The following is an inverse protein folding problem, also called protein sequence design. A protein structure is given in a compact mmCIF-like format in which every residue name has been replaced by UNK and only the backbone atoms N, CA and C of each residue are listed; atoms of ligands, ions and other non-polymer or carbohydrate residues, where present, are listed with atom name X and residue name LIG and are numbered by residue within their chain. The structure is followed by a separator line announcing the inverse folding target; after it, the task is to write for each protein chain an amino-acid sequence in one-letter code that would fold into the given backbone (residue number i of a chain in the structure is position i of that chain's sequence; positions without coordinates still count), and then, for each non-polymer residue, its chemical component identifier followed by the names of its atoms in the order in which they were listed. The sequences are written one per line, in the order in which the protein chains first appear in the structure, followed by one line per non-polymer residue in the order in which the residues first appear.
data_IF_877076463193
#
_entry.id   IF_877076463193
#
_cell.length_a   1.000
_cell.length_b   1.000
_cell.length_c   1.000
_cell.angle_alpha   90.00
_cell.angle_beta   90.00
_cell.angle_gamma   90.00
#
_symmetry.space_group_name_H-M   'P 1'
#
loop_
_entity.id
_entity.type
_entity.pdbx_description
1 polymer ?
#
# COMPACT_ATOMS: atom_id res chain seq x y z
N UNK A 1 44.37 5.70 -50.33
CA UNK A 1 43.91 5.47 -49.47
C UNK A 1 41.86 5.16 -49.26
N UNK A 2 41.28 5.28 -50.52
CA UNK A 2 39.96 5.04 -50.76
C UNK A 2 39.35 3.32 -50.17
N UNK A 3 40.29 2.39 -50.33
CA UNK A 3 40.36 0.98 -50.57
C UNK A 3 40.11 0.53 -48.66
N UNK A 4 40.85 0.82 -47.82
CA UNK A 4 41.45 0.96 -46.89
C UNK A 4 40.60 1.41 -45.49
N UNK A 5 39.78 2.57 -45.82
CA UNK A 5 38.14 2.64 -45.17
C UNK A 5 37.34 1.91 -45.76
N UNK A 6 36.95 1.39 -46.78
CA UNK A 6 35.80 0.44 -47.07
C UNK A 6 35.80 -0.77 -46.41
N UNK A 7 37.47 -1.37 -46.26
CA UNK A 7 37.50 -2.87 -45.64
C UNK A 7 37.51 -2.82 -44.03
N UNK A 8 37.52 -1.47 -43.53
CA UNK A 8 37.49 -1.64 -42.29
C UNK A 8 35.75 -1.31 -41.31
N UNK A 9 35.55 -0.26 -42.10
CA UNK A 9 33.63 -0.35 -42.77
C UNK A 9 33.09 -1.87 -42.68
N UNK A 10 33.76 -2.62 -43.98
CA UNK A 10 32.94 -4.17 -43.37
C UNK A 10 33.15 -5.26 -42.59
N UNK A 11 34.62 -4.64 -42.18
CA UNK A 11 35.20 -5.16 -41.12
C UNK A 11 34.35 -4.99 -40.00
N UNK A 12 33.96 -3.54 -39.44
CA UNK A 12 33.66 -3.13 -38.51
C UNK A 12 31.49 -3.46 -38.47
N UNK A 13 31.00 -3.64 -39.71
CA UNK A 13 29.88 -4.20 -40.43
C UNK A 13 29.39 -5.77 -39.68
N UNK A 14 30.92 -6.72 -39.85
CA UNK A 14 31.01 -8.05 -39.13
C UNK A 14 30.89 -8.06 -38.26
N UNK A 15 31.49 -7.45 -37.53
CA UNK A 15 31.77 -7.81 -36.00
C UNK A 15 30.26 -7.17 -35.68
N UNK A 16 30.00 -6.15 -36.03
CA UNK A 16 28.10 -5.30 -35.47
C UNK A 16 27.70 -6.57 -35.66
N UNK A 17 27.40 -7.43 -36.89
CA UNK A 17 25.93 -8.28 -36.46
C UNK A 17 26.73 -9.61 -36.25
N UNK A 18 28.08 -9.61 -35.89
CA UNK A 18 28.34 -10.93 -35.03
C UNK A 18 27.99 -10.67 -33.70
N UNK A 19 28.04 -9.67 -33.21
CA UNK A 19 27.68 -9.11 -31.63
C UNK A 19 26.09 -9.46 -31.58
N UNK A 20 25.34 -8.62 -32.98
CA UNK A 20 24.03 -8.55 -32.84
C UNK A 20 23.58 -10.03 -32.59
N UNK A 21 23.62 -11.03 -33.76
CA UNK A 21 23.63 -12.39 -33.37
C UNK A 21 23.54 -13.14 -32.27
N UNK A 22 25.37 -13.14 -31.49
CA UNK A 22 25.48 -13.48 -29.99
C UNK A 22 24.38 -13.44 -29.08
N UNK A 23 24.21 -12.31 -29.23
CA UNK A 23 23.13 -11.12 -28.29
C UNK A 23 21.78 -11.72 -28.44
N UNK A 24 21.53 -11.99 -29.74
CA UNK A 24 20.05 -12.16 -30.18
C UNK A 24 20.08 -13.61 -30.35
N UNK A 25 21.11 -14.93 -30.35
CA UNK A 25 20.94 -15.47 -29.76
C UNK A 25 21.02 -16.80 -28.38
N UNK A 26 22.28 -15.64 -27.43
CA UNK A 26 21.95 -15.64 -26.25
C UNK A 26 20.51 -15.73 -25.53
N UNK A 27 19.57 -14.68 -25.81
CA UNK A 27 18.52 -13.95 -25.80
C UNK A 27 17.31 -14.70 -25.80
N UNK A 28 17.43 -15.64 -26.95
CA UNK A 28 16.72 -16.77 -27.24
C UNK A 28 17.05 -17.89 -26.45
N UNK A 29 18.30 -18.43 -26.25
CA UNK A 29 18.41 -19.55 -25.64
C UNK A 29 18.38 -19.35 -24.33
N UNK A 30 18.48 -17.84 -23.51
CA UNK A 30 18.23 -17.81 -22.12
C UNK A 30 17.42 -18.46 -21.22
N UNK A 31 17.22 -19.50 -20.39
CA UNK A 31 16.90 -20.43 -19.59
C UNK A 31 15.82 -19.78 -18.98
N UNK A 32 14.76 -19.09 -19.42
CA UNK A 32 13.79 -17.78 -18.48
C UNK A 32 13.08 -18.74 -17.46
N UNK A 33 12.99 -20.08 -17.73
CA UNK A 33 12.37 -20.68 -16.61
C UNK A 33 13.21 -20.81 -15.16
N UNK A 34 14.21 -21.00 -15.66
CA UNK A 34 15.41 -20.88 -14.10
C UNK A 34 15.36 -19.19 -13.59
N UNK A 35 15.22 -18.76 -14.31
CA UNK A 35 15.97 -16.84 -13.96
C UNK A 35 14.31 -17.15 -13.59
N UNK A 36 12.92 -17.46 -13.74
CA UNK A 36 11.93 -17.32 -12.82
C UNK A 36 12.05 -17.98 -11.40
N UNK A 37 12.50 -19.13 -11.52
CA UNK A 37 12.62 -19.70 -10.01
C UNK A 37 13.54 -19.07 -9.33
N UNK A 38 14.62 -18.43 -9.41
CA UNK A 38 15.72 -17.60 -9.12
C UNK A 38 15.36 -16.31 -8.40
N UNK A 39 14.53 -15.58 -9.47
CA UNK A 39 13.97 -14.25 -9.62
C UNK A 39 12.57 -14.91 -7.85
N UNK A 40 11.68 -15.68 -7.91
CA UNK A 40 10.66 -15.95 -7.16
C UNK A 40 11.81 -16.26 -5.91
N UNK A 41 12.75 -16.80 -5.54
CA UNK A 41 13.52 -17.08 -4.34
C UNK A 41 14.33 -15.97 -3.84
N UNK A 42 14.42 -15.23 -4.75
CA UNK A 42 15.23 -14.55 -4.22
C UNK A 42 14.17 -12.85 -3.82
N UNK A 43 12.86 -12.46 -4.41
CA UNK A 43 12.01 -11.44 -4.29
C UNK A 43 11.36 -12.38 -2.82
N UNK A 44 11.12 -13.89 -2.26
CA UNK A 44 10.32 -14.09 -1.17
C UNK A 44 11.26 -13.93 -0.44
N UNK A 45 12.94 -13.94 -0.25
CA UNK A 45 13.43 -13.75 0.72
C UNK A 45 13.53 -11.81 0.81
N UNK A 46 13.91 -11.26 0.42
CA UNK A 46 13.92 -9.49 -0.06
C UNK A 46 12.58 -9.07 0.17
N UNK A 47 11.80 -9.37 0.42
CA UNK A 47 9.89 -9.24 0.70
C UNK A 47 9.23 -9.95 1.95
N UNK A 48 9.61 -10.79 2.57
CA UNK A 48 9.14 -11.76 3.46
C UNK A 48 7.83 -12.28 2.97
N UNK A 49 7.48 -12.77 2.06
CA UNK A 49 6.53 -12.59 1.24
C UNK A 49 6.90 -13.99 0.16
N UNK A 50 5.73 -15.03 0.16
CA UNK A 50 5.22 -16.07 -1.06
C UNK A 50 5.18 -15.55 -2.25
N UNK A 51 6.17 -15.25 -3.41
CA UNK A 51 6.13 -14.64 -4.54
C UNK A 51 6.25 -16.22 -5.85
N UNK A 52 4.94 -16.31 -6.24
CA UNK A 52 4.93 -17.04 -7.71
C UNK A 52 4.73 -16.13 -8.85
N UNK A 53 5.34 -16.76 -10.07
CA UNK A 53 5.23 -15.69 -11.12
C UNK A 53 5.19 -16.90 -12.48
N UNK A 54 4.07 -16.65 -12.74
CA UNK A 54 3.25 -17.76 -13.85
C UNK A 54 4.45 -17.56 -14.96
N UNK A 55 4.66 -16.84 -15.68
CA UNK A 55 6.12 -16.61 -16.71
C UNK A 55 6.47 -15.34 -16.40
N UNK A 56 8.07 -15.85 -16.98
CA UNK A 56 8.79 -14.63 -17.41
C UNK A 56 9.48 -14.57 -18.76
N UNK A 57 8.68 -13.87 -19.61
CA UNK A 57 9.30 -13.21 -21.02
C UNK A 57 10.08 -11.94 -20.98
N UNK A 58 10.59 -12.02 -22.17
CA UNK A 58 11.56 -10.79 -22.42
C UNK A 58 10.39 -9.60 -23.24
N UNK A 59 10.61 -8.36 -22.40
CA UNK A 59 9.95 -6.96 -22.94
C UNK A 59 10.61 -6.48 -23.87
N UNK A 60 10.67 -6.22 -25.16
CA UNK A 60 11.49 -5.16 -26.25
C UNK A 60 13.08 -4.51 -25.68
N UNK A 61 13.64 -5.38 -26.49
CA UNK A 61 15.27 -5.34 -26.04
C UNK A 61 15.97 -5.03 -24.52
N UNK A 62 14.88 -4.64 -23.97
CA UNK A 62 16.16 -4.22 -22.56
C UNK A 62 14.77 -4.52 -21.44
N UNK A 63 13.62 -5.21 -21.06
CA UNK A 63 12.68 -5.38 -20.49
C UNK A 63 12.74 -6.65 -19.61
N UNK A 64 11.61 -6.37 -19.16
CA UNK A 64 11.49 -8.27 -18.39
C UNK A 64 9.62 -8.18 -18.00
N UNK A 65 9.41 -9.11 -18.96
CA UNK A 65 7.68 -9.28 -18.46
C UNK A 65 7.51 -10.58 -17.45
N UNK A 66 6.97 -9.98 -16.76
CA UNK A 66 6.55 -11.36 -15.80
C UNK A 66 4.91 -11.37 -16.07
N UNK A 67 3.84 -12.43 -15.84
CA UNK A 67 3.04 -12.71 -16.48
C UNK A 67 2.43 -13.72 -14.84
N UNK A 68 0.66 -13.43 -14.27
CA UNK A 68 0.36 -14.16 -13.73
C UNK A 68 1.41 -14.06 -12.12
N UNK A 69 1.54 -12.81 -12.00
CA UNK A 69 2.33 -12.78 -10.69
C UNK A 69 1.17 -12.39 -9.69
N UNK A 70 1.85 -13.83 -8.43
CA UNK A 70 1.05 -13.52 -6.95
C UNK A 70 1.86 -13.20 -6.22
N UNK A 71 1.38 -12.39 -5.25
CA UNK A 71 1.92 -12.04 -4.35
C UNK A 71 1.38 -12.18 -3.09
N UNK A 72 1.73 -13.40 -1.95
CA UNK A 72 1.12 -13.69 -0.87
C UNK A 72 2.11 -13.38 0.87
N UNK A 73 1.25 -12.61 1.69
CA UNK A 73 2.31 -12.46 2.79
C UNK A 73 2.24 -13.64 3.59
N UNK A 74 3.47 -13.94 3.64
CA UNK A 74 4.13 -15.39 4.90
C UNK A 74 3.22 -15.25 6.36
N UNK A 75 3.47 -13.53 7.06
CA UNK A 75 2.83 -13.56 7.97
C UNK A 75 1.14 -13.53 7.73
N UNK A 76 0.30 -13.48 9.05
CA UNK A 76 -0.91 -13.22 8.87
C UNK A 76 -0.78 -11.60 9.28
N UNK A 77 -1.22 -10.80 8.87
CA UNK A 77 -1.56 -9.10 9.06
C UNK A 77 -2.21 -9.70 10.66
N UNK A 78 -1.92 -8.25 11.15
CA UNK A 78 -3.02 -8.20 12.62
C UNK A 78 -3.71 -8.58 13.04
N UNK A 79 -4.55 -8.89 11.55
CA UNK A 79 -6.04 -9.24 11.60
C UNK A 79 -6.14 -10.81 11.30
N UNK A 80 -5.11 -12.04 11.02
CA UNK A 80 -4.82 -13.07 11.14
C UNK A 80 -5.36 -13.30 9.31
N UNK A 81 -5.24 -12.53 8.80
CA UNK A 81 -5.62 -12.55 7.21
C UNK A 81 -4.12 -12.36 6.44
N UNK A 82 -3.88 -13.62 5.54
CA UNK A 82 -3.43 -13.70 4.25
C UNK A 82 -3.52 -12.59 3.02
N UNK A 83 -2.95 -11.15 2.54
CA UNK A 83 -2.63 -10.60 1.94
C UNK A 83 -2.58 -11.23 0.80
N UNK A 84 -3.11 -11.68 -0.57
CA UNK A 84 -2.92 -12.22 -1.81
C UNK A 84 -2.87 -10.40 -2.66
N UNK A 85 -2.17 -10.50 -3.48
CA UNK A 85 -1.73 -9.81 -4.89
C UNK A 85 -1.75 -10.25 -6.05
N UNK A 86 -2.42 -9.52 -6.93
CA UNK A 86 -2.52 -10.77 -8.32
C UNK A 86 -2.00 -9.63 -9.19
N UNK A 87 -1.12 -9.86 -9.97
CA UNK A 87 -1.07 -8.90 -11.24
C UNK A 87 -1.20 -9.85 -12.51
N UNK A 88 -1.17 -9.07 -13.43
CA UNK A 88 -1.95 -10.12 -14.55
C UNK A 88 -0.55 -9.91 -15.56
N UNK A 89 0.19 -8.82 -15.43
CA UNK A 89 1.17 -8.24 -16.30
C UNK A 89 2.11 -7.45 -15.39
N UNK A 90 3.25 -7.76 -15.18
CA UNK A 90 4.02 -6.76 -14.66
C UNK A 90 5.42 -6.42 -15.43
N UNK A 91 5.76 -5.80 -16.21
CA UNK A 91 7.01 -5.33 -17.21
C UNK A 91 7.66 -4.45 -16.32
N UNK A 92 8.87 -4.81 -16.08
CA UNK A 92 10.27 -3.65 -15.82
C UNK A 92 11.07 -3.61 -17.04
N UNK A 93 11.53 -2.31 -17.00
CA UNK A 93 12.50 -1.98 -18.02
C UNK A 93 13.37 -1.07 -17.55
N UNK A 94 14.89 -1.51 -17.76
CA UNK A 94 15.93 -0.56 -17.38
C UNK A 94 16.05 0.23 -18.58
N UNK A 95 16.49 1.59 -18.74
CA UNK A 95 16.60 2.59 -20.15
C UNK A 95 18.19 1.95 -20.49
N UNK A 96 18.20 2.27 -21.17
CA UNK A 96 19.68 2.02 -21.91
C UNK A 96 20.77 2.56 -21.18
N UNK A 97 20.23 4.20 -21.63
CA UNK A 97 21.29 5.15 -20.66
C UNK A 97 21.62 5.37 -18.98
N UNK A 98 21.21 4.13 -18.77
CA UNK A 98 21.51 3.72 -17.11
C UNK A 98 22.21 2.34 -16.94
N UNK A 99 22.61 1.93 -18.01
CA UNK A 99 23.63 0.98 -18.20
C UNK A 99 25.28 1.51 -18.78
N UNK A 100 25.18 2.99 -18.75
CA UNK A 100 26.53 3.18 -18.87
C UNK A 100 27.00 4.19 -18.09
N UNK A 101 25.75 4.82 -17.83
CA UNK A 101 25.70 5.80 -16.08
C UNK A 101 25.40 5.26 -14.72
N UNK A 102 26.19 6.54 -13.89
CA UNK A 102 26.07 5.86 -12.49
C UNK A 102 24.59 5.91 -11.82
N UNK A 103 23.81 6.39 -12.59
CA UNK A 103 22.21 7.04 -12.87
C UNK A 103 20.99 5.40 -12.83
N UNK A 104 20.03 5.48 -12.23
CA UNK A 104 19.33 4.08 -12.32
C UNK A 104 18.18 4.76 -12.87
N UNK A 105 17.31 4.10 -14.01
CA UNK A 105 16.19 4.89 -14.51
C UNK A 105 15.41 3.94 -15.18
N UNK A 106 14.64 3.40 -14.33
CA UNK A 106 13.44 2.37 -14.66
C UNK A 106 12.89 2.57 -14.48
N UNK A 107 11.69 2.23 -16.08
CA UNK A 107 10.32 2.27 -15.98
C UNK A 107 9.58 0.52 -15.57
N UNK A 108 8.53 0.78 -15.42
CA UNK A 108 7.47 -0.41 -14.49
C UNK A 108 6.38 0.10 -15.01
N UNK A 109 5.57 -0.99 -15.28
CA UNK A 109 4.33 -0.88 -16.22
C UNK A 109 3.64 -2.20 -15.63
N UNK A 110 2.17 -2.04 -15.08
CA UNK A 110 1.63 -3.11 -14.62
C UNK A 110 -0.10 -3.22 -14.60
N UNK A 111 -0.47 -4.41 -15.29
CA UNK A 111 -1.83 -4.83 -15.83
C UNK A 111 -2.43 -5.30 -14.08
N UNK A 112 -2.90 -4.63 -13.27
CA UNK A 112 -3.16 -4.68 -12.11
C UNK A 112 -4.65 -4.58 -11.50
N UNK A 113 -5.35 -5.45 -10.39
CA UNK A 113 -6.68 -4.00 -10.08
C UNK A 113 -7.57 -3.89 -10.88
N UNK A 114 -7.77 -4.73 -12.37
CA UNK A 114 -8.59 -4.22 -13.09
C UNK A 114 -8.84 -2.98 -13.86
N UNK A 115 -7.18 -2.40 -13.55
CA UNK A 115 -6.56 -1.13 -14.50
C UNK A 115 -5.69 -1.11 -14.92
N UNK A 116 -4.38 -0.03 -15.20
CA UNK A 116 -3.54 -0.23 -15.56
C UNK A 116 -2.21 0.66 -14.62
N UNK A 117 -1.20 0.52 -14.56
CA UNK A 117 0.04 1.20 -13.56
C UNK A 117 1.07 1.86 -14.27
N UNK A 118 1.04 2.83 -14.47
CA UNK A 118 2.70 3.10 -15.44
C UNK A 118 3.83 3.62 -13.86
N UNK A 119 4.66 3.72 -13.98
CA UNK A 119 5.76 4.02 -12.90
C UNK A 119 7.00 4.19 -13.65
N UNK A 120 7.58 5.30 -12.84
CA UNK A 120 9.48 5.55 -13.49
C UNK A 120 9.90 5.63 -12.58
N UNK A 121 11.24 5.48 -11.96
CA UNK A 121 11.89 5.39 -11.59
C UNK A 121 13.24 5.94 -11.47
N UNK A 122 13.69 7.18 -11.47
CA UNK A 122 14.31 7.47 -11.71
C UNK A 122 15.96 7.95 -10.31
N UNK A 123 16.80 7.44 -10.26
CA UNK A 123 17.77 7.70 -8.75
C UNK A 123 19.34 8.08 -9.44
N UNK A 124 19.59 9.46 -8.94
CA UNK A 124 20.70 9.70 -9.03
C UNK A 124 21.35 9.13 -8.02
N UNK A 125 22.58 9.67 -7.20
CA UNK A 125 23.51 9.85 -6.33
C UNK A 125 23.37 10.69 -5.26
N UNK A 126 22.09 11.55 -5.24
CA UNK A 126 21.55 12.81 -4.57
C UNK A 126 20.03 12.32 -4.13
N UNK A 127 19.54 12.28 -5.33
CA UNK A 127 18.03 12.21 -5.36
C UNK A 127 17.54 11.12 -5.98
N UNK A 128 16.25 10.54 -5.40
CA UNK A 128 15.21 9.30 -6.64
C UNK A 128 13.83 9.98 -6.40
N UNK A 129 13.53 10.16 -7.74
CA UNK A 129 12.77 10.88 -8.61
C UNK A 129 11.55 9.30 -8.71
N UNK A 130 10.08 9.14 -8.14
CA UNK A 130 9.29 8.27 -8.35
C UNK A 130 7.97 9.09 -9.07
N UNK A 131 7.69 8.96 -10.43
CA UNK A 131 7.34 9.26 -11.06
C UNK A 131 5.87 7.83 -10.93
N UNK A 132 4.44 8.19 -11.11
CA UNK A 132 3.56 7.17 -11.08
C UNK A 132 2.15 7.44 -11.26
N UNK A 133 1.29 7.00 -13.04
CA UNK A 133 0.46 6.88 -13.11
C UNK A 133 -0.53 5.72 -12.81
N UNK A 134 -1.67 6.03 -12.61
CA UNK A 134 -2.27 4.77 -11.84
C UNK A 134 -3.81 5.51 -13.22
N UNK A 135 -4.52 3.97 -14.04
CA UNK A 135 -5.44 4.20 -14.85
C UNK A 135 -6.70 3.12 -14.85
N UNK A 136 -8.01 3.81 -14.20
CA UNK A 136 -9.21 2.80 -14.41
C UNK A 136 -8.97 1.60 -13.54
N UNK A 137 -8.14 1.71 -12.58
CA UNK A 137 -7.87 0.95 -11.27
C UNK A 137 -9.24 0.37 -10.55
N UNK A 138 -9.58 -0.29 -10.12
CA UNK A 138 -10.74 -1.03 -9.69
C UNK A 138 -10.73 -0.65 -8.36
N UNK A 139 -11.17 -0.14 -7.13
CA UNK A 139 -11.34 0.31 -5.57
C UNK A 139 -11.54 -0.72 -5.00
N UNK A 140 -12.07 -1.81 -5.46
CA UNK A 140 -12.31 -2.83 -4.84
C UNK A 140 -11.41 -3.86 -4.92
N UNK A 141 -10.56 -4.13 -5.64
CA UNK A 141 -9.11 -4.83 -5.45
C UNK A 141 -8.12 -4.19 -4.57
N UNK A 142 -7.95 -2.88 -3.90
CA UNK A 142 -7.26 -2.29 -2.99
C UNK A 142 -7.77 -2.75 -1.61
N UNK A 143 -6.73 -3.71 -1.30
CA UNK A 143 -7.07 -3.96 0.33
C UNK A 143 -7.37 -3.50 1.53
N UNK A 144 -6.27 -2.61 1.11
CA UNK A 144 -6.78 -1.45 2.08
C UNK A 144 -7.95 -0.49 2.25
N UNK A 145 -8.27 -0.18 0.77
CA UNK A 145 -9.87 0.44 1.34
C UNK A 145 -10.79 -0.15 1.35
N UNK A 146 -10.95 -1.36 1.06
CA UNK A 146 -11.82 -2.04 1.46
C UNK A 146 -11.66 -2.63 3.30
N UNK A 147 -11.06 -2.73 3.53
CA UNK A 147 -10.21 -2.69 4.81
C UNK A 147 -10.98 -1.80 5.95
N UNK A 148 -10.57 -0.19 5.53
CA UNK A 148 -10.82 0.61 5.62
C UNK A 148 -12.43 1.17 5.38
N UNK A 149 -13.02 1.16 4.77
CA UNK A 149 -14.30 0.91 4.68
C UNK A 149 -15.56 0.32 5.18
N UNK A 150 -14.87 -1.44 5.20
CA UNK A 150 -15.25 -2.45 5.49
C UNK A 150 -16.83 -3.04 4.82
N UNK A 151 -16.86 -2.47 3.34
CA UNK A 151 -18.19 -2.78 2.27
C UNK A 151 -17.04 -2.69 0.83
N UNK A 152 -17.78 -3.22 0.10
CA UNK A 152 -17.33 -3.03 -1.47
C UNK A 152 -17.71 -2.14 -1.66
N UNK A 153 -16.38 -1.64 -2.80
CA UNK A 153 -16.32 -0.38 -3.10
C UNK A 153 -16.36 -0.35 -4.66
N UNK A 154 -17.58 0.22 -5.87
CA UNK A 154 -17.46 0.02 -6.81
C UNK A 154 -16.98 1.23 -7.64
N UNK A 155 -16.39 2.01 -8.58
CA UNK A 155 -16.10 2.79 -9.10
C UNK A 155 -14.59 2.94 -10.21
N UNK A 156 -13.99 3.41 -10.72
CA UNK A 156 -12.71 3.86 -11.12
C UNK A 156 -12.25 4.68 -10.96
N UNK A 157 -11.26 3.92 -10.13
CA UNK A 157 -9.95 5.29 -9.81
C UNK A 157 -8.76 5.51 -11.22
N UNK A 158 -8.21 6.83 -10.99
CA UNK A 158 -7.02 7.52 -11.81
C UNK A 158 -6.31 8.24 -10.44
N UNK A 159 -5.04 8.09 -10.86
CA UNK A 159 -3.79 8.92 -9.95
C UNK A 159 -2.84 9.30 -10.69
N UNK A 160 -2.09 10.76 -9.86
CA UNK A 160 -0.92 10.53 -10.86
C UNK A 160 0.30 10.91 -9.31
N UNK A 161 1.18 10.22 -9.45
CA UNK A 161 2.43 10.36 -7.77
C UNK A 161 3.50 11.14 -8.87
N UNK A 162 4.17 12.18 -8.62
CA UNK A 162 5.16 12.69 -8.87
C UNK A 162 5.75 13.26 -7.72
N UNK A 163 7.09 12.69 -7.10
CA UNK A 163 7.62 12.80 -6.12
C UNK A 163 9.31 12.35 -6.08
N UNK A 164 9.66 13.66 -5.53
CA UNK A 164 11.57 13.88 -5.47
C UNK A 164 11.92 13.91 -3.87
N UNK A 165 12.67 12.32 -3.86
CA UNK A 165 12.85 12.03 -2.59
C UNK A 165 14.77 12.61 -2.52
N UNK A 166 14.92 14.07 -1.79
CA UNK A 166 16.21 13.97 -1.68
C UNK A 166 17.06 13.36 -0.56
N UNK A 167 18.23 13.24 -0.99
CA UNK A 167 18.90 12.23 -0.21
C UNK A 167 18.25 10.68 0.09
N UNK A 168 17.76 10.46 -0.99
CA UNK A 168 16.64 9.48 -1.16
C UNK A 168 15.62 9.33 0.58
N UNK A 169 15.37 10.24 1.11
CA UNK A 169 14.48 10.38 2.27
C UNK A 169 13.21 10.98 1.79
N UNK A 170 12.26 10.41 2.72
CA UNK A 170 10.85 10.51 2.54
C UNK A 170 10.80 11.79 3.17
N UNK A 171 11.59 11.90 4.36
CA UNK A 171 11.19 13.19 4.75
C UNK A 171 12.16 14.36 4.18
N UNK A 172 12.34 14.56 3.34
CA UNK A 172 13.23 15.44 2.72
C UNK A 172 12.29 15.90 1.08
N UNK A 173 11.14 14.48 0.96
CA UNK A 173 10.74 14.70 0.07
C UNK A 173 9.63 16.18 -0.46
N UNK A 174 9.89 16.16 -2.28
CA UNK A 174 9.08 17.30 -2.79
C UNK A 174 8.00 16.80 -3.72
N UNK A 175 6.76 17.33 -4.46
CA UNK A 175 5.89 16.95 -5.41
C UNK A 175 4.19 16.86 -5.43
N UNK A 176 3.52 16.08 -5.88
CA UNK A 176 2.25 16.71 -5.71
C UNK A 176 1.66 14.80 -5.95
N UNK A 177 0.71 14.03 -5.51
CA UNK A 177 0.21 13.13 -5.77
C UNK A 177 -1.34 14.21 -6.08
N UNK A 178 -2.00 12.87 -6.94
CA UNK A 178 -3.54 13.23 -7.02
C UNK A 178 -4.55 12.03 -7.64
N UNK A 179 -5.33 11.82 -7.04
CA UNK A 179 -6.10 10.71 -7.33
C UNK A 179 -7.75 11.15 -7.82
N UNK A 180 -8.47 10.73 -8.60
CA UNK A 180 -9.62 11.16 -8.83
C UNK A 180 -10.43 9.86 -8.72
N UNK A 181 -11.43 9.46 -8.41
CA UNK A 181 -12.71 7.80 -8.49
C UNK A 181 -14.08 8.72 -9.07
N UNK A 182 -14.08 7.79 -10.62
CA UNK A 182 -15.75 8.26 -10.75
C UNK A 182 -16.55 7.01 -10.81
N UNK A 183 -18.37 7.40 -10.66
CA UNK A 183 -19.20 6.64 -10.30
C UNK A 183 -18.36 5.53 -8.93
N UNK A 184 -18.58 6.41 -8.10
CA UNK A 184 -18.35 5.41 -6.76
C UNK A 184 -19.25 5.21 -5.85
N UNK A 185 -19.78 4.27 -5.55
CA UNK A 185 -20.71 3.28 -4.81
C UNK A 185 -19.82 2.64 -4.00
N UNK A 186 -20.32 3.19 -2.46
CA UNK A 186 -19.90 1.57 -1.18
C UNK A 186 -21.22 1.15 -1.05
N UNK A 187 -20.89 -0.13 -0.78
CA UNK A 187 -22.09 -1.18 -0.47
C UNK A 187 -22.41 -1.81 -1.72
N UNK A 188 -22.95 -3.05 -1.66
CA UNK A 188 -23.88 -3.20 -3.13
C UNK A 188 -25.48 -3.77 -2.56
N UNK A 189 -25.46 -3.51 -1.31
CA UNK A 189 -26.83 -3.74 -0.54
C UNK A 189 -27.04 -5.20 -0.09
N UNK A 190 -26.22 -5.73 0.02
CA UNK A 190 -26.29 -6.84 0.81
C UNK A 190 -25.53 -7.56 1.06
N UNK A 191 -24.02 -6.84 1.40
CA UNK A 191 -22.73 -6.75 2.29
C UNK A 191 -23.65 -6.08 3.67
N UNK A 192 -23.46 -7.45 4.45
CA UNK A 192 -24.01 -7.58 5.80
C UNK A 192 -22.77 -6.77 6.43
N UNK A 193 -22.99 -5.68 7.27
CA UNK A 193 -21.76 -5.36 8.17
C UNK A 193 -21.18 -6.14 9.40
N UNK A 194 -20.18 -7.16 9.17
CA UNK A 194 -19.95 -7.92 10.53
C UNK A 194 -19.15 -6.87 11.11
N UNK A 195 -20.03 -6.28 12.50
CA UNK A 195 -19.54 -5.12 13.58
C UNK A 195 -18.59 -6.23 14.43
N UNK A 196 -16.96 -6.27 14.46
CA UNK A 196 -16.41 -6.49 15.43
C UNK A 196 -16.56 -6.21 16.28
N UNK A 197 -16.69 -7.05 17.53
CA UNK A 197 -16.83 -6.78 19.05
C UNK A 197 -15.96 -6.73 19.56
N UNK A 198 -15.64 -6.48 20.95
CA UNK A 198 -14.38 -6.12 21.67
C UNK A 198 -14.10 -7.83 22.25
N UNK A 199 -12.70 -7.78 22.67
CA UNK A 199 -12.80 -9.22 22.73
C UNK A 199 -13.33 -9.35 24.13
N UNK A 200 -13.47 -8.60 25.06
CA UNK A 200 -14.49 -8.74 25.77
C UNK A 200 -15.88 -8.61 25.95
N UNK A 201 -16.05 -9.32 24.89
CA UNK A 201 -17.64 -9.85 24.40
C UNK A 201 -17.64 -10.40 23.67
N UNK A 202 -16.72 -11.63 23.33
CA UNK A 202 -16.50 -12.98 22.47
C UNK A 202 -17.87 -13.87 22.14
N UNK A 203 -18.14 -13.74 23.69
CA UNK A 203 -19.76 -14.97 23.33
C UNK A 203 -20.53 -13.56 22.33
N UNK A 204 -20.90 -12.55 22.36
CA UNK A 204 -21.41 -11.68 21.18
C UNK A 204 -21.08 -11.85 20.29
N UNK A 205 -19.85 -12.38 19.67
CA UNK A 205 -19.02 -12.02 18.76
C UNK A 205 -20.06 -13.59 17.97
N UNK A 206 -19.57 -14.38 18.30
CA UNK A 206 -20.42 -15.48 18.05
C UNK A 206 -21.83 -15.92 18.04
N UNK A 207 -22.46 -14.88 18.33
CA UNK A 207 -23.83 -14.24 18.09
C UNK A 207 -24.03 -13.48 17.08
N UNK A 208 -23.23 -12.39 16.40
CA UNK A 208 -23.44 -11.74 15.90
C UNK A 208 -22.73 -12.26 14.05
N UNK A 209 -21.68 -13.22 14.37
CA UNK A 209 -21.23 -14.25 13.26
C UNK A 209 -22.30 -14.98 12.83
N UNK A 210 -23.26 -14.98 13.18
CA UNK A 210 -24.53 -16.12 12.71
C UNK A 210 -24.99 -15.16 11.51
N UNK A 211 -24.41 -15.77 10.13
CA UNK A 211 -24.72 -15.18 8.91
C UNK A 211 -26.15 -14.51 8.84
N UNK A 212 -27.10 -14.02 9.67
CA UNK A 212 -28.18 -14.28 9.40
C UNK A 212 -28.82 -12.67 10.04
N UNK A 213 -27.52 -11.87 10.94
CA UNK A 213 -28.19 -11.07 12.02
C UNK A 213 -27.46 -9.65 11.33
N UNK A 214 -26.81 -9.84 10.65
CA UNK A 214 -26.31 -8.37 9.96
C UNK A 214 -26.77 -7.33 9.18
N UNK A 215 -27.00 -5.75 9.73
CA UNK A 215 -28.04 -5.01 9.00
C UNK A 215 -27.28 -4.70 7.66
N UNK A 216 -28.31 -4.52 6.03
CA UNK A 216 -28.01 -4.72 5.18
C UNK A 216 -28.02 -2.74 5.02
N UNK A 217 -26.76 -2.42 4.33
CA UNK A 217 -26.70 -1.38 4.03
C UNK A 217 -26.88 -0.99 3.11
N UNK A 218 -27.78 -0.08 2.30
CA UNK A 218 -27.95 0.18 1.59
C UNK A 218 -27.16 0.87 0.05
N UNK A 219 -26.62 0.47 -0.43
CA UNK A 219 -25.47 0.86 -1.53
C UNK A 219 -25.43 2.60 -1.64
N UNK A 220 -24.30 3.34 -1.34
CA UNK A 220 -24.38 4.58 -1.32
C UNK A 220 -24.00 5.61 -2.43
N UNK A 221 -23.94 5.64 -3.10
CA UNK A 221 -23.46 6.77 -4.43
C UNK A 221 -22.96 7.87 -3.72
N UNK A 222 -21.48 7.58 -3.95
CA UNK A 222 -19.95 9.00 -3.55
C UNK A 222 -20.30 9.70 -4.58
N UNK A 223 -20.06 9.32 -6.03
CA UNK A 223 -20.28 10.13 -7.26
C UNK A 223 -18.68 10.26 -7.34
N UNK A 224 -18.12 11.18 -7.74
CA UNK A 224 -17.01 11.84 -8.11
C UNK A 224 -15.68 12.47 -6.64
N UNK A 225 -14.90 11.76 -6.58
CA UNK A 225 -13.98 11.80 -5.94
C UNK A 225 -12.53 12.27 -5.85
N UNK A 226 -12.11 13.10 -5.36
CA UNK A 226 -10.73 13.89 -5.74
C UNK A 226 -10.21 14.30 -4.56
N UNK A 227 -8.67 13.99 -4.34
CA UNK A 227 -7.63 13.80 -3.40
C UNK A 227 -6.38 14.34 -4.21
N UNK A 228 -5.91 15.74 -4.13
CA UNK A 228 -4.60 16.55 -4.06
C UNK A 228 -3.69 16.56 -3.00
N UNK A 229 -2.40 15.97 -3.39
CA UNK A 229 -1.69 16.36 -1.79
C UNK A 229 -0.62 17.27 -2.31
N UNK A 230 0.27 18.23 -1.77
CA UNK A 230 1.42 18.87 -2.29
C UNK A 230 2.40 18.42 -1.53
N UNK A 231 3.53 17.89 -1.72
CA UNK A 231 4.40 17.44 -0.88
C UNK A 231 5.46 18.64 -0.93
N UNK A 232 5.65 19.33 0.00
CA UNK A 232 6.91 19.80 0.75
C UNK A 232 8.24 19.16 1.85
N UNK A 233 9.21 19.13 1.78
CA UNK A 233 9.97 18.94 2.61
C UNK A 233 9.53 18.15 3.61
N UNK A 234 9.29 16.72 3.03
CA UNK A 234 8.32 15.80 3.46
C UNK A 234 7.19 16.00 4.81
N UNK A 235 6.56 16.94 4.00
CA UNK A 235 5.33 17.59 4.78
C UNK A 235 4.18 17.28 3.49
N UNK A 236 3.08 16.34 3.62
CA UNK A 236 2.17 16.53 2.45
C UNK A 236 0.89 17.32 2.81
N UNK A 237 0.75 17.57 2.12
CA UNK A 237 -0.80 18.78 2.85
C UNK A 237 -1.72 18.63 1.73
N UNK A 238 -3.11 18.31 2.22
CA UNK A 238 -4.46 18.14 1.32
C UNK A 238 -4.77 19.56 0.61
N UNK A 239 -4.63 19.52 -0.53
CA UNK A 239 -4.74 20.68 -1.17
C UNK A 239 -6.37 20.86 -1.35
N UNK A 240 -6.87 19.44 -2.01
CA UNK A 240 -7.98 19.71 -2.35
C UNK A 240 -8.45 17.68 -1.90
N UNK A 241 -9.73 17.31 -1.05
CA UNK A 241 -10.06 16.31 -0.93
C UNK A 241 -11.61 16.51 -0.53
N UNK A 242 -12.41 15.98 -1.42
CA UNK A 242 -13.72 15.95 -1.61
C UNK A 242 -14.28 15.13 -2.58
N UNK A 243 -15.40 14.58 -2.30
CA UNK A 243 -16.38 14.05 -3.07
C UNK A 243 -18.03 14.35 -2.93
N UNK A 244 -18.75 14.71 -4.10
CA UNK A 244 -20.33 15.46 -3.90
C UNK A 244 -21.21 14.88 -4.55
N UNK A 245 -22.26 14.11 -4.02
CA UNK A 245 -23.36 13.51 -4.91
C UNK A 245 -24.67 13.79 -4.41
N UNK A 246 -25.48 13.10 -4.86
CA UNK A 246 -26.68 12.85 -4.65
C UNK A 246 -27.09 12.00 -2.56
N UNK A 247 -26.53 11.43 -2.84
CA UNK A 247 -26.32 10.84 -1.49
C UNK A 247 -25.29 11.40 -0.02
N UNK A 248 -24.39 11.86 -0.64
CA UNK A 248 -23.00 11.85 0.52
C UNK A 248 -22.37 12.86 -0.22
N UNK A 249 -21.93 14.43 0.47
CA UNK A 249 -21.13 15.46 0.45
C UNK A 249 -19.66 14.76 1.49
N UNK A 250 -18.72 15.02 0.99
CA UNK A 250 -17.54 14.77 1.60
C UNK A 250 -16.71 15.96 1.82
N UNK A 251 -15.35 16.44 2.56
CA UNK A 251 -14.84 17.66 2.48
C UNK A 251 -13.66 17.10 3.21
N UNK A 252 -12.28 17.25 3.20
CA UNK A 252 -11.47 17.72 4.33
C UNK A 252 -9.92 18.22 3.47
N UNK A 253 -9.62 18.06 4.78
CA UNK A 253 -8.12 19.37 5.10
C UNK A 253 -7.46 18.64 6.30
N UNK A 254 -5.64 18.95 5.86
CA UNK A 254 -5.00 18.84 7.46
C UNK A 254 -3.76 18.13 6.11
N UNK A 255 -2.94 17.82 6.95
CA UNK A 255 -1.40 17.23 6.36
C UNK A 255 -1.11 15.65 6.93
N UNK A 256 -0.15 15.28 6.46
CA UNK A 256 1.03 13.74 6.31
C UNK A 256 2.00 14.49 6.19
N UNK A 257 2.86 14.23 7.50
CA UNK A 257 4.47 14.30 8.11
C UNK A 257 4.78 12.90 7.40
N UNK A 258 5.97 13.03 6.66
CA UNK A 258 6.39 12.08 5.94
C UNK A 258 7.88 11.77 6.85
N UNK A 259 7.72 9.92 6.73
CA UNK A 259 9.27 9.85 7.87
C UNK A 259 9.86 9.10 7.30
N UNK A 260 10.93 7.99 7.37
CA UNK A 260 11.84 7.57 6.99
C UNK A 260 11.81 5.95 7.80
N UNK A 261 11.28 4.85 7.39
CA UNK A 261 10.44 4.41 6.18
C UNK A 261 8.78 5.51 6.06
N UNK A 262 8.76 5.56 5.23
CA UNK A 262 7.48 6.31 4.90
C UNK A 262 6.08 5.54 5.90
N UNK A 263 5.98 4.26 6.34
CA UNK A 263 5.30 3.79 7.40
C UNK A 263 5.53 4.86 8.49
N UNK A 264 6.08 4.98 8.82
CA UNK A 264 6.46 5.76 10.44
C UNK A 264 5.87 7.05 10.38
N UNK A 265 5.00 7.52 8.63
CA UNK A 265 4.76 8.81 8.91
C UNK A 265 3.59 8.91 9.64
N UNK A 266 3.22 10.35 10.14
CA UNK A 266 2.39 10.30 10.35
C UNK A 266 1.07 11.55 9.93
N UNK A 267 -0.27 10.76 10.04
CA UNK A 267 -1.49 11.56 9.39
C UNK A 267 -2.00 12.91 10.03
N UNK A 268 -2.55 13.50 9.64
CA UNK A 268 -3.51 14.28 10.46
C UNK A 268 -4.77 15.02 9.53
N UNK A 269 -5.54 14.02 8.61
CA UNK A 269 -6.41 14.48 8.52
C UNK A 269 -7.80 14.74 9.06
N UNK A 270 -8.05 16.09 8.48
CA UNK A 270 -9.63 16.51 9.61
C UNK A 270 -10.30 15.93 8.13
N UNK A 271 -11.52 15.27 8.16
CA UNK A 271 -12.45 14.80 7.12
C UNK A 271 -14.11 15.34 7.58
N UNK A 272 -14.70 15.81 6.94
CA UNK A 272 -16.54 16.36 7.45
C UNK A 272 -17.12 15.61 6.27
N UNK A 273 -17.68 14.80 6.30
CA UNK A 273 -18.90 14.50 5.53
C UNK A 273 -20.10 15.17 5.85
N UNK A 274 -21.74 14.51 5.11
CA UNK A 274 -22.92 14.75 5.57
C UNK A 274 -23.82 14.37 4.41
N UNK A 275 -24.79 13.59 4.87
CA UNK A 275 -25.73 12.49 4.00
C UNK A 275 -26.31 13.90 3.91
N UNK A 276 -27.17 13.47 2.36
CA UNK A 276 -28.13 14.04 1.89
C UNK A 276 -29.41 13.76 2.29
N UNK A 277 -30.35 14.64 2.73
CA UNK A 277 -31.93 14.15 3.12
C UNK A 277 -32.55 12.97 1.95
N UNK A 278 -32.42 12.98 1.13
CA UNK A 278 -32.89 11.95 -0.31
C UNK A 278 -31.86 10.93 0.62
N UNK A 279 -30.71 10.91 1.00
CA UNK A 279 -29.96 9.30 1.36
C UNK A 279 -30.60 8.75 2.89
N UNK A 280 -30.81 10.21 3.38
CA UNK A 280 -31.45 9.56 5.30
C UNK A 280 -33.25 9.10 5.20
N UNK A 281 -33.52 9.76 4.09
CA UNK A 281 -34.92 9.33 4.21
C UNK A 281 -35.39 8.06 2.81
N UNK A 282 -34.42 7.37 2.07
CA UNK A 282 -34.62 6.31 1.32
C UNK A 282 -35.01 5.50 1.82
N UNK A 283 -34.96 4.83 3.05
CA UNK A 283 -36.13 3.35 3.45
C UNK A 283 -36.16 3.61 5.55
N UNK A 284 -37.10 3.10 5.81
CA UNK A 284 -37.26 3.13 7.32
C UNK A 284 -36.07 2.59 8.05
N UNK A 285 -35.26 1.78 7.23
CA UNK A 285 -34.32 1.44 8.13
C UNK A 285 -32.91 1.95 8.28
N UNK A 286 -32.70 2.71 6.74
CA UNK A 286 -31.41 3.82 6.80
C UNK A 286 -32.16 4.66 8.03
N UNK A 287 -33.02 5.73 7.64
CA UNK A 287 -33.21 6.22 8.95
C UNK A 287 -33.48 6.25 10.10
N UNK A 288 -33.68 4.61 10.94
CA UNK A 288 -33.21 4.22 12.14
C UNK A 288 -32.12 4.17 12.14
N UNK A 289 -30.98 4.12 11.15
CA UNK A 289 -29.84 4.02 11.57
C UNK A 289 -29.06 5.07 11.51
N UNK A 290 -29.64 6.02 10.69
CA UNK A 290 -29.06 7.81 10.52
C UNK A 290 -29.58 8.26 12.25
N UNK A 291 -30.69 7.91 13.16
CA UNK A 291 -31.06 8.45 14.26
C UNK A 291 -29.98 8.04 15.16
N UNK A 292 -29.77 6.40 14.94
CA UNK A 292 -29.08 5.13 16.03
C UNK A 292 -27.03 6.23 15.84
N UNK A 293 -26.83 6.74 14.61
CA UNK A 293 -25.98 7.03 14.60
C UNK A 293 -25.64 8.02 15.20
N UNK A 294 -26.62 9.38 14.92
CA UNK A 294 -26.61 10.27 15.99
C UNK A 294 -26.78 10.86 16.93
N UNK A 295 -28.06 9.36 17.59
CA UNK A 295 -27.66 9.45 19.26
C UNK A 295 -26.33 8.72 19.64
N UNK A 296 -25.46 8.31 18.96
CA UNK A 296 -24.46 8.45 19.50
C UNK A 296 -22.75 9.32 19.83
N UNK A 297 -22.66 8.94 21.09
CA UNK A 297 -21.64 9.93 21.93
C UNK A 297 -20.68 10.57 20.70
N UNK A 298 -19.92 9.55 19.96
CA UNK A 298 -18.98 9.73 19.21
C UNK A 298 -19.49 11.00 17.95
N UNK A 299 -20.75 10.74 17.28
CA UNK A 299 -21.10 11.54 16.34
C UNK A 299 -21.51 12.65 16.92
N UNK A 300 -22.33 12.80 18.06
CA UNK A 300 -22.97 14.23 18.89
C UNK A 300 -21.99 14.93 19.00
N UNK A 301 -20.77 14.48 19.12
CA UNK A 301 -18.91 15.13 19.47
C UNK A 301 -18.95 15.83 18.19
N UNK A 302 -18.63 14.32 17.12
CA UNK A 302 -18.46 14.99 15.86
C UNK A 302 -19.31 16.12 15.19
N UNK A 303 -20.63 16.43 15.30
CA UNK A 303 -21.59 17.18 14.94
C UNK A 303 -21.27 18.22 14.84
N UNK A 304 -21.04 19.70 13.50
CA UNK A 304 -21.11 20.44 13.59
C UNK A 304 -22.62 21.18 13.00
N UNK A 305 -22.48 22.85 13.19
CA UNK A 305 -23.50 23.56 13.07
C UNK A 305 -24.29 23.71 11.87
N UNK A 306 -23.19 23.24 10.70
CA UNK A 306 -23.82 22.97 9.09
C UNK A 306 -24.44 21.75 8.66
N UNK A 307 -24.26 21.02 9.90
CA UNK A 307 -24.57 19.32 9.45
C UNK A 307 -23.81 18.51 8.93
N UNK A 308 -22.43 18.84 9.41
CA UNK A 308 -21.75 17.99 8.95
C UNK A 308 -20.56 17.12 9.57
N UNK A 309 -20.69 16.20 10.03
CA UNK A 309 -19.98 15.20 11.12
C UNK A 309 -18.28 15.55 10.78
N UNK A 310 -17.66 15.64 11.46
CA UNK A 310 -16.25 16.24 11.29
C UNK A 310 -15.37 15.04 12.41
N UNK A 311 -14.28 14.34 11.53
CA UNK A 311 -13.39 13.31 12.35
C UNK A 311 -12.05 13.90 11.91
N UNK A 312 -11.02 13.88 12.97
CA UNK A 312 -9.48 13.55 12.44
C UNK A 312 -9.08 12.50 12.28
N UNK A 313 -8.78 12.27 11.74
CA UNK A 313 -7.90 11.07 11.42
C UNK A 313 -6.78 11.33 11.42
N UNK A 314 -6.11 10.99 12.91
CA UNK A 314 -4.87 11.03 13.57
C UNK A 314 -3.92 9.25 13.66
N UNK A 315 -2.71 9.77 13.66
CA UNK A 315 -1.73 8.62 14.09
C UNK A 315 -0.82 8.19 12.57
N UNK A 316 0.28 7.18 13.27
CA UNK A 316 1.13 6.68 12.39
C UNK A 316 0.66 5.91 11.33
N UNK A 317 1.11 6.13 9.79
CA UNK A 317 0.58 5.17 9.20
C UNK A 317 0.84 3.90 9.19
N UNK A 318 1.39 3.53 9.60
CA UNK A 318 1.88 1.80 10.49
C UNK A 318 1.10 1.25 11.36
N UNK A 319 0.43 2.23 12.11
CA UNK A 319 -0.16 2.02 12.82
C UNK A 319 -2.21 1.87 13.00
N UNK A 320 -2.81 1.88 13.33
CA UNK A 320 -4.40 1.91 13.09
C UNK A 320 -4.12 3.74 13.35
N UNK A 321 -4.67 4.46 12.00
CA UNK A 321 -4.90 5.80 11.87
C UNK A 321 -6.68 5.75 12.42
N UNK A 322 -6.43 6.56 14.23
CA UNK A 322 -7.57 6.79 14.84
C UNK A 322 -9.18 7.47 14.10
N UNK A 323 -10.12 7.63 13.83
CA UNK A 323 -10.77 8.51 13.81
C UNK A 323 -11.32 9.08 14.82
N UNK A 324 -11.22 10.46 15.34
CA UNK A 324 -11.22 10.99 16.75
C UNK A 324 -12.77 12.25 16.27
N UNK A 325 -13.46 12.06 17.04
CA UNK A 325 -14.61 13.38 16.43
C UNK A 325 -14.13 14.24 17.16
N UNK A 326 -14.21 15.42 16.01
CA UNK A 326 -13.97 16.93 16.24
C UNK A 326 -14.75 17.72 15.38
N UNK A 327 -15.32 19.15 16.11
CA UNK A 327 -16.41 20.13 15.49
C UNK A 327 -14.96 20.46 14.26
N UNK A 328 -13.95 21.44 15.44
CA UNK A 328 -13.43 22.36 14.72
C UNK A 328 -11.85 21.87 14.12
N UNK A 329 -11.70 20.77 13.79
CA UNK A 329 -10.78 19.91 12.99
C UNK A 329 -9.90 19.29 13.53
N UNK A 330 -8.60 19.04 13.33
CA UNK A 330 -7.53 18.13 14.07
C UNK A 330 -7.11 19.10 15.16
N UNK A 331 -7.43 18.70 16.73
CA UNK A 331 -6.71 19.47 17.58
C UNK A 331 -4.99 19.76 17.23
N UNK A 332 -4.54 20.87 17.58
CA UNK A 332 -3.09 21.31 17.41
C UNK A 332 -2.06 20.02 17.87
N UNK A 333 -1.04 20.06 17.90
CA UNK A 333 0.00 19.16 18.31
C UNK A 333 0.53 19.95 19.19
N UNK A 334 0.17 18.99 20.48
CA UNK A 334 1.51 20.48 21.53
C UNK A 334 2.69 20.48 20.51
N UNK A 335 3.26 21.76 20.77
CA UNK A 335 4.68 22.05 20.23
C UNK A 335 5.21 21.31 20.76
N UNK A 336 6.53 20.81 20.07
CA UNK A 336 7.25 20.12 20.86
C UNK A 336 7.96 20.48 22.33
N UNK A 337 7.61 20.15 23.26
CA UNK A 337 8.48 21.23 24.58
C UNK A 337 9.54 21.71 23.70
N UNK A 338 9.89 22.91 24.15
CA UNK A 338 11.41 22.95 23.69
C UNK A 338 12.46 22.85 24.70
N UNK A 339 13.17 21.80 23.99
CA UNK A 339 14.74 21.37 24.59
C UNK A 339 14.97 22.43 25.55
N UNK A 340 14.86 21.84 27.04
CA UNK A 340 15.37 22.85 28.26
C UNK A 340 17.00 22.63 27.93
N UNK A 341 17.06 24.26 27.70
CA UNK A 341 18.85 24.20 27.67
C UNK A 341 19.24 23.30 28.53
N UNK A 342 20.13 22.29 28.34
CA UNK A 342 20.84 21.28 29.27
C UNK A 342 21.75 22.52 30.01
N UNK A 343 20.90 22.01 31.50
CA UNK A 343 21.76 23.12 32.44
C UNK A 343 23.05 22.70 32.61
N UNK A 344 23.37 24.17 32.48
CA UNK A 344 25.12 23.87 32.86
C UNK A 344 25.49 23.40 34.07
N UNK A 345 26.42 22.05 33.57
CA UNK A 345 26.67 21.25 34.83
C UNK A 345 26.06 20.23 34.97
N UNK A 346 24.54 20.10 34.51
CA UNK A 346 23.90 18.80 34.41
C UNK A 346 25.26 17.47 34.27
N UNK A 347 25.32 16.64 35.61
CA UNK A 347 26.15 15.94 34.34
C UNK A 347 25.60 14.94 33.78
N UNK A 348 26.70 14.55 32.50
CA UNK A 348 26.08 13.92 31.30
C UNK A 348 25.07 12.73 31.44
N UNK A 349 23.96 12.01 31.02
CA UNK A 349 22.50 11.07 31.26
C UNK A 349 24.04 9.85 31.47
N UNK A 350 23.94 9.16 32.13
CA UNK A 350 24.75 7.89 32.12
C UNK A 350 24.79 7.47 30.96
N UNK A 351 25.88 6.71 30.28
CA UNK A 351 25.66 6.24 29.21
C UNK A 351 24.78 4.91 28.97
N UNK A 352 23.64 5.09 28.32
CA UNK A 352 22.48 4.42 28.41
C UNK A 352 23.34 2.90 28.80
N UNK A 353 22.66 2.03 29.37
CA UNK A 353 23.37 0.50 29.66
C UNK A 353 23.02 -0.03 28.87
N UNK A 354 24.77 -0.61 28.26
CA UNK A 354 24.68 -1.39 27.77
C UNK A 354 23.84 -2.43 27.55
N UNK A 355 22.92 -2.94 26.55
CA UNK A 355 21.97 -4.07 26.48
C UNK A 355 23.02 -4.90 27.32
N UNK A 356 22.41 -5.48 28.28
CA UNK A 356 22.73 -6.71 29.22
C UNK A 356 23.10 -8.05 28.39
N UNK A 357 24.22 -8.46 28.10
CA UNK A 357 24.16 -9.77 27.40
C UNK A 357 23.47 -10.71 27.22
N UNK A 358 23.11 -11.28 26.09
CA UNK A 358 21.83 -12.11 26.39
C UNK A 358 22.36 -12.98 27.46
N UNK A 359 21.62 -13.67 28.28
CA UNK A 359 21.99 -14.84 29.69
C UNK A 359 22.24 -16.09 28.94
N UNK A 360 23.12 -16.65 28.98
CA UNK A 360 23.76 -17.81 28.70
C UNK A 360 22.43 -18.97 28.16
N UNK A 361 22.43 -19.22 26.92
CA UNK A 361 21.50 -20.04 25.99
C UNK A 361 21.68 -21.57 27.05
N UNK A 362 20.92 -21.86 28.09
CA UNK A 362 21.24 -23.24 28.70
C UNK A 362 20.47 -23.66 27.78
N UNK A 363 21.52 -24.55 27.12
CA UNK A 363 21.39 -25.54 26.08
C UNK A 363 20.59 -27.18 26.66
N UNK A 364 19.01 -26.80 26.63
CA UNK A 364 18.60 -28.24 27.23
C UNK A 364 18.81 -29.09 26.47
N UNK A 365 19.70 -30.21 27.48
CA UNK A 365 19.48 -31.41 25.82
C UNK A 365 18.42 -32.24 25.62
N UNK A 366 18.81 -31.98 23.83
CA UNK A 366 17.70 -32.77 22.93
C UNK A 366 17.53 -33.97 23.50
N UNK A 367 15.79 -34.14 24.05
CA UNK A 367 15.69 -35.40 24.75
C UNK A 367 15.68 -36.67 23.10
N UNK A 368 16.56 -37.56 23.38
CA UNK A 368 16.67 -38.49 23.08
C UNK A 368 15.47 -39.41 22.50
N UNK A 369 15.77 -39.61 21.09
CA UNK A 369 15.14 -40.17 20.32
C UNK A 369 14.10 -41.39 20.58
N UNK A 370 13.13 -40.85 20.86
CA UNK A 370 12.13 -42.60 21.29
C UNK A 370 12.16 -43.06 19.86
N UNK A 371 13.14 -44.71 20.18
CA UNK A 371 12.70 -45.81 19.46
C UNK A 371 11.37 -45.71 19.03
N UNK A 372 10.91 -45.58 18.03
CA UNK A 372 9.76 -46.49 17.14
C UNK A 372 9.64 -47.38 17.47
N UNK A 373 8.49 -47.95 17.90
CA UNK A 373 7.83 -49.39 18.47
C UNK A 373 7.88 -49.79 16.89
N UNK A 374 8.56 -51.23 16.56
CA UNK A 374 8.17 -51.81 15.27
C UNK A 374 6.20 -52.23 14.92
N UNK A 375 6.14 -51.75 13.99
CA UNK A 375 4.18 -52.60 13.75
C UNK A 375 4.22 -53.80 14.54
N UNK A 376 3.34 -54.04 15.52
CA UNK A 376 2.44 -55.00 15.61
C UNK A 376 1.16 -54.92 14.44
N UNK A 377 1.05 -55.39 13.67
CA UNK A 377 -0.07 -56.42 13.14
C UNK A 377 0.34 -57.12 11.82
N UNK A 378 0.33 -58.44 12.20
CA UNK A 378 0.25 -59.49 11.05
C UNK A 378 -0.18 -60.85 12.18
N UNK A 379 -1.33 -60.93 12.17
CA UNK A 379 -1.56 -62.35 13.06
C UNK A 379 -3.47 -61.65 12.49
N UNK A 380 -4.47 -62.22 11.54
CA UNK A 380 -4.63 -63.61 11.27
C UNK A 380 -6.07 -63.53 11.94
N UNK A 381 -6.73 -64.38 9.87
CA UNK A 381 -8.28 -64.62 10.64
C UNK A 381 -9.37 -64.14 9.77
#
# INVERSE_FOLDING_TARGET
MKTWRRRLLVVGLHVLLFLVAVVGFLYVAFPWDRAARYAEAALAKKLDMDVRIGAIGPSWLTGLELRDVTLRTRKPDRQGRLRTFHADRFVIRASVGSLFGGDIDLDIAADMMGGHIDGQIFRTKQDTRIVADLAEVSPNEISFLREMVGLPIKGRMTGAIDITLRDHKFAKAAGTIEFAARNVIVGDGKARLKLKVKPQYAELQEFLDREDQGVAIPPMKVGAFTLKLRVTRGSARVVQLGASSDHIEIKGEGDVRLADPVTASESRIYVMYKFSEAYENLDSETRSMMENMRSSPNYRRAMRSDGFFGFCLAGVLRERVRPLPSRDGCPERPAPEPVLPAVPGAPPPPPADAPAPPPPMIVTPEPAARLEDPPRDLVGA
#
